data_IF_220709878494
#
_entry.id   IF_220709878494
#
_cell.length_a   1.000
_cell.length_b   1.000
_cell.length_c   1.000
_cell.angle_alpha   90.00
_cell.angle_beta   90.00
_cell.angle_gamma   90.00
#
_symmetry.space_group_name_H-M   'P 1'
#
loop_
_entity.id
_entity.type
_entity.pdbx_description
1 polymer ?
#
# COMPACT_ATOMS: atom_id res chain seq x y z
N UNK A 1 39.76 -41.20 -43.62
CA UNK A 1 37.93 -41.76 -42.92
C UNK A 1 37.60 -40.41 -42.31
N UNK A 2 37.83 -39.16 -42.80
CA UNK A 2 36.14 -38.31 -43.29
C UNK A 2 35.64 -38.48 -42.12
N UNK A 3 35.02 -37.28 -41.79
CA UNK A 3 34.44 -36.30 -40.56
C UNK A 3 32.72 -37.02 -40.87
N UNK A 4 31.88 -36.49 -40.46
CA UNK A 4 31.83 -35.16 -39.03
C UNK A 4 31.10 -35.27 -38.03
N UNK A 5 30.16 -34.43 -36.97
CA UNK A 5 29.11 -33.54 -37.14
C UNK A 5 29.37 -32.92 -35.86
N UNK A 6 29.20 -31.69 -35.84
CA UNK A 6 28.33 -30.67 -34.92
C UNK A 6 27.40 -31.03 -34.68
N UNK A 7 26.86 -30.42 -33.02
CA UNK A 7 25.03 -30.35 -33.24
C UNK A 7 25.22 -28.58 -32.06
N UNK A 8 25.36 -27.38 -32.77
CA UNK A 8 23.97 -26.50 -32.35
C UNK A 8 23.84 -26.41 -31.11
N UNK A 9 24.56 -24.89 -30.68
CA UNK A 9 23.93 -24.23 -29.45
C UNK A 9 22.42 -23.93 -30.14
N UNK A 10 21.40 -24.44 -29.48
CA UNK A 10 20.04 -23.59 -29.36
C UNK A 10 20.22 -22.44 -28.53
N UNK A 11 19.68 -20.93 -29.34
CA UNK A 11 19.22 -19.96 -29.14
C UNK A 11 18.37 -20.52 -28.35
N UNK A 12 18.43 -19.64 -26.46
CA UNK A 12 16.99 -19.82 -25.91
C UNK A 12 17.03 -18.30 -25.63
N UNK A 13 16.17 -17.16 -26.54
CA UNK A 13 15.94 -15.85 -26.33
C UNK A 13 14.94 -15.75 -25.07
N UNK A 14 15.52 -15.92 -23.88
CA UNK A 14 14.73 -15.18 -23.03
C UNK A 14 14.43 -14.09 -23.09
N UNK A 15 12.68 -13.87 -23.16
CA UNK A 15 12.14 -12.95 -23.38
C UNK A 15 12.46 -12.22 -22.03
N UNK A 16 12.28 -10.69 -22.67
CA UNK A 16 12.55 -9.52 -21.43
C UNK A 16 11.47 -10.07 -20.31
N UNK A 17 10.29 -10.31 -20.43
CA UNK A 17 9.19 -10.65 -19.62
C UNK A 17 9.04 -11.47 -18.62
N UNK A 18 10.36 -12.33 -18.40
CA UNK A 18 10.17 -12.97 -17.27
C UNK A 18 10.96 -12.89 -16.18
N UNK A 19 11.80 -11.36 -16.22
CA UNK A 19 12.50 -10.70 -15.02
C UNK A 19 11.45 -9.98 -14.34
N UNK A 20 10.58 -9.83 -14.57
CA UNK A 20 9.78 -8.90 -13.42
C UNK A 20 9.24 -9.64 -12.74
N UNK A 21 9.07 -9.60 -11.78
CA UNK A 21 9.25 -9.84 -10.01
C UNK A 21 7.86 -9.89 -9.97
N UNK A 22 6.74 -11.06 -10.22
CA UNK A 22 5.40 -10.63 -9.72
C UNK A 22 5.21 -10.18 -8.94
N UNK A 23 4.23 -9.20 -8.29
CA UNK A 23 4.11 -8.79 -7.57
C UNK A 23 3.52 -9.77 -6.15
N UNK A 24 3.63 -9.07 -4.99
CA UNK A 24 2.83 -10.14 -3.97
C UNK A 24 1.25 -10.11 -4.07
N UNK A 25 0.95 -11.65 -4.76
CA UNK A 25 -0.44 -11.69 -5.14
C UNK A 25 -1.27 -11.09 -4.49
N UNK A 26 -2.08 -9.95 -4.08
CA UNK A 26 -3.42 -9.84 -3.64
C UNK A 26 -4.23 -11.10 -4.33
N UNK A 27 -4.92 -12.03 -3.01
CA UNK A 27 -5.68 -13.20 -4.01
C UNK A 27 -6.42 -12.75 -5.24
N UNK A 28 -6.09 -13.47 -6.23
CA UNK A 28 -6.46 -13.03 -7.38
C UNK A 28 -8.15 -13.85 -7.46
N UNK A 29 -9.24 -13.20 -7.18
CA UNK A 29 -10.29 -13.84 -6.96
C UNK A 29 -11.28 -15.09 -7.44
N UNK A 30 -11.25 -16.43 -6.78
CA UNK A 30 -10.91 -17.74 -7.09
C UNK A 30 -12.63 -17.21 -7.95
N UNK A 31 -13.15 -17.79 -9.27
CA UNK A 31 -14.67 -17.50 -9.87
C UNK A 31 -14.83 -18.93 -9.38
N UNK A 32 -16.38 -19.33 -8.65
CA UNK A 32 -17.02 -20.90 -8.51
C UNK A 32 -18.49 -20.35 -9.38
N UNK A 33 -18.80 -20.41 -10.47
CA UNK A 33 -19.76 -20.53 -11.41
C UNK A 33 -20.99 -19.83 -10.69
N UNK A 34 -21.61 -18.69 -10.73
CA UNK A 34 -22.77 -18.51 -9.77
C UNK A 34 -21.95 -17.74 -8.34
N UNK A 35 -20.71 -17.63 -8.69
CA UNK A 35 -20.14 -16.96 -7.32
C UNK A 35 -20.17 -15.74 -6.83
N UNK A 36 -20.51 -15.43 -6.21
CA UNK A 36 -20.07 -14.13 -5.34
C UNK A 36 -18.06 -14.15 -4.79
N UNK A 37 -17.35 -13.27 -4.84
CA UNK A 37 -15.96 -13.27 -4.57
C UNK A 37 -16.17 -12.51 -3.91
N UNK A 38 -14.99 -13.08 -2.53
CA UNK A 38 -14.39 -11.95 -1.58
C UNK A 38 -13.79 -11.02 -2.09
N UNK A 39 -13.73 -9.84 -1.67
CA UNK A 39 -13.14 -8.73 -2.13
C UNK A 39 -12.63 -7.94 -0.66
N UNK A 40 -11.44 -7.68 -1.31
CA UNK A 40 -11.02 -6.22 -0.60
C UNK A 40 -10.32 -5.36 -1.12
N UNK A 41 -10.23 -3.68 -0.56
CA UNK A 41 -9.74 -2.38 -1.21
C UNK A 41 -9.54 -1.45 -0.39
N UNK A 42 -9.35 -0.50 -0.68
CA UNK A 42 -9.49 1.39 -0.11
C UNK A 42 -10.83 1.94 -0.50
N UNK A 43 -11.64 2.23 0.67
CA UNK A 43 -12.43 2.81 0.19
C UNK A 43 -12.13 4.47 -0.46
N UNK A 44 -12.46 4.71 -1.70
CA UNK A 44 -12.57 5.98 -1.78
C UNK A 44 -13.78 6.75 -2.97
N UNK A 45 -14.41 7.89 -1.68
CA UNK A 45 -15.65 7.98 -1.41
C UNK A 45 -15.95 9.09 -2.50
N UNK A 46 -16.77 8.90 -3.52
CA UNK A 46 -16.99 10.01 -4.94
C UNK A 46 -18.24 11.00 -4.41
N UNK A 47 -18.44 12.19 -4.78
CA UNK A 47 -18.68 13.40 -4.60
C UNK A 47 -20.05 13.30 -4.49
N UNK A 48 -21.18 12.26 -5.28
CA UNK A 48 -22.27 11.70 -5.04
C UNK A 48 -22.67 10.80 -4.38
N UNK A 49 -21.44 10.80 -3.37
CA UNK A 49 -21.84 9.23 -2.19
C UNK A 49 -21.71 8.16 -2.27
N UNK A 50 -21.67 7.66 -3.43
CA UNK A 50 -21.89 6.87 -3.77
C UNK A 50 -19.84 6.64 -3.87
N UNK A 51 -19.30 5.00 -3.71
CA UNK A 51 -17.47 5.14 -3.57
C UNK A 51 -17.61 3.46 -4.34
N UNK A 52 -16.14 3.59 -4.75
CA UNK A 52 -15.18 2.61 -4.64
C UNK A 52 -14.09 1.75 -3.83
N UNK A 53 -14.08 0.62 -4.11
CA UNK A 53 -12.98 -0.03 -3.15
C UNK A 53 -12.01 -0.45 -4.29
N UNK A 54 -10.80 0.51 -3.85
CA UNK A 54 -9.78 0.57 -5.02
C UNK A 54 -8.90 -0.34 -4.73
N UNK A 55 -8.61 -1.77 -5.12
CA UNK A 55 -7.22 -2.86 -5.18
C UNK A 55 -6.06 -2.50 -4.84
N UNK A 56 -5.55 -1.00 -5.78
CA UNK A 56 -3.96 -0.64 -5.50
C UNK A 56 -4.24 0.65 -5.09
N UNK A 57 -5.14 0.98 -4.50
CA UNK A 57 -4.96 2.98 -4.11
C UNK A 57 -5.31 3.69 -5.57
N UNK A 58 -5.09 3.25 -6.86
CA UNK A 58 -5.17 4.19 -7.78
C UNK A 58 -6.78 3.51 -8.70
N UNK A 59 -7.61 4.32 -9.22
CA UNK A 59 -8.47 4.16 -9.96
C UNK A 59 -8.54 3.07 -10.87
N UNK A 60 -9.12 2.01 -11.29
CA UNK A 60 -8.68 0.53 -11.73
C UNK A 60 -9.84 -0.30 -12.52
N UNK A 61 -9.65 -1.00 -13.30
CA UNK A 61 -10.67 -1.75 -13.88
C UNK A 61 -11.32 -2.79 -12.79
N UNK A 62 -10.56 -2.78 -11.92
CA UNK A 62 -10.53 -3.71 -11.04
C UNK A 62 -11.35 -3.46 -9.64
N UNK A 63 -11.87 -1.88 -9.48
CA UNK A 63 -12.67 -1.11 -9.07
C UNK A 63 -13.78 -1.82 -8.14
N UNK A 64 -14.01 -1.90 -7.07
CA UNK A 64 -15.93 -2.94 -6.70
C UNK A 64 -16.34 -1.32 -6.07
N UNK A 65 -17.53 -1.42 -7.04
CA UNK A 65 -18.59 -0.54 -6.66
C UNK A 65 -19.62 -0.99 -5.46
N UNK A 66 -19.24 0.47 -4.38
CA UNK A 66 -20.31 0.28 -3.02
C UNK A 66 -21.21 1.41 -2.63
N UNK A 67 -22.13 1.37 -3.02
CA UNK A 67 -23.53 2.30 -2.32
C UNK A 67 -23.74 3.09 -1.08
N UNK A 68 -24.24 4.56 -1.65
CA UNK A 68 -24.05 5.24 -0.26
C UNK A 68 -24.67 4.58 1.17
N UNK A 69 -26.11 3.37 0.41
CA UNK A 69 -26.45 2.88 1.53
C UNK A 69 -25.63 2.12 2.99
N UNK A 70 -24.87 1.17 1.60
CA UNK A 70 -23.51 0.73 2.59
C UNK A 70 -22.68 1.80 3.39
N UNK A 71 -22.11 2.63 2.72
CA UNK A 71 -20.77 3.69 3.48
C UNK A 71 -21.69 4.01 4.91
N UNK A 72 -22.80 4.56 4.58
CA UNK A 72 -23.64 5.14 5.85
C UNK A 72 -24.27 4.34 6.89
N UNK A 73 -24.19 3.18 6.35
CA UNK A 73 -24.78 1.85 7.54
C UNK A 73 -23.94 1.71 8.36
N UNK A 74 -22.41 1.62 7.76
CA UNK A 74 -21.09 0.67 8.20
C UNK A 74 -20.60 2.23 9.12
N UNK A 75 -20.76 3.35 8.91
CA UNK A 75 -20.39 4.88 9.18
C UNK A 75 -18.66 4.56 8.47
N UNK A 76 -18.85 3.56 7.15
CA UNK A 76 -17.49 4.02 6.45
C UNK A 76 -17.08 5.43 5.88
N UNK A 77 -15.37 5.56 5.71
CA UNK A 77 -14.72 7.20 5.67
C UNK A 77 -13.93 6.76 4.46
N UNK A 78 -13.27 7.40 3.69
CA UNK A 78 -12.18 7.90 2.70
C UNK A 78 -11.33 7.16 3.56
N UNK A 79 -10.03 6.38 2.76
CA UNK A 79 -9.33 5.48 3.10
C UNK A 79 -9.51 3.59 4.09
N UNK A 80 -10.70 3.67 4.52
CA UNK A 80 -11.06 2.79 5.12
C UNK A 80 -10.76 1.32 4.12
N UNK A 81 -9.87 0.48 4.52
CA UNK A 81 -9.82 -0.80 4.08
C UNK A 81 -11.04 -1.90 4.51
N UNK A 82 -12.10 -1.79 3.38
CA UNK A 82 -13.20 -2.53 2.89
C UNK A 82 -12.73 -4.14 2.81
N UNK A 83 -13.60 -5.13 3.49
CA UNK A 83 -13.31 -6.51 2.91
C UNK A 83 -14.77 -7.21 3.31
N UNK A 84 -14.97 -7.80 2.18
CA UNK A 84 -16.58 -8.88 2.33
C UNK A 84 -16.95 -9.35 1.17
N UNK A 85 -17.57 -9.28 0.24
CA UNK A 85 -18.49 -10.47 -0.47
C UNK A 85 -18.89 -9.33 -1.44
N UNK A 86 -18.33 -9.84 -2.98
CA UNK A 86 -18.66 -8.69 -4.20
C UNK A 86 -19.64 -9.94 -5.14
N UNK A 87 -20.12 -9.45 -5.88
CA UNK A 87 -21.20 -9.84 -7.36
C UNK A 87 -20.32 -9.33 -8.28
N UNK A 88 -20.71 -10.12 -9.67
CA UNK A 88 -20.43 -9.73 -10.95
C UNK A 88 -21.31 -9.06 -11.35
N UNK A 89 -20.54 -7.83 -12.22
CA UNK A 89 -21.54 -6.73 -12.88
C UNK A 89 -22.68 -7.39 -13.44
N UNK A 90 -23.94 -6.94 -13.15
CA UNK A 90 -24.89 -7.10 -13.79
C UNK A 90 -25.26 -6.54 -15.64
N UNK A 91 -25.47 -6.59 -16.63
CA UNK A 91 -25.34 -6.44 -18.27
C UNK A 91 -25.25 -5.02 -18.29
N UNK A 92 -25.72 -4.06 -17.39
CA UNK A 92 -25.49 -2.74 -17.49
C UNK A 92 -24.90 -2.02 -16.48
N UNK A 93 -23.82 -2.80 -15.78
CA UNK A 93 -23.01 -2.10 -14.68
C UNK A 93 -21.33 -2.39 -15.25
N UNK A 94 -20.73 -1.39 -15.09
CA UNK A 94 -19.36 -2.08 -15.66
C UNK A 94 -18.28 -2.41 -14.36
N UNK A 95 -18.60 -2.52 -12.86
CA UNK A 95 -17.91 -2.68 -12.16
C UNK A 95 -18.18 -3.90 -10.72
N UNK A 96 -17.70 -4.95 -10.52
CA UNK A 96 -17.93 -5.27 -9.67
C UNK A 96 -19.04 -4.81 -8.71
N UNK A 97 -20.18 -5.23 -7.93
CA UNK A 97 -21.19 -4.44 -6.76
C UNK A 97 -20.62 -5.62 -5.41
N UNK A 98 -20.61 -4.68 -4.49
CA UNK A 98 -19.73 -5.21 -2.89
C UNK A 98 -21.55 -5.50 -2.48
N UNK A 99 -21.61 -6.66 -2.68
CA UNK A 99 -23.08 -7.11 -1.66
C UNK A 99 -23.01 -7.26 0.00
N UNK A 100 -21.76 -7.52 0.26
CA UNK A 100 -21.95 -7.77 2.06
C UNK A 100 -20.38 -7.09 2.64
N UNK A 101 -20.53 -6.10 3.56
CA UNK A 101 -19.34 -6.17 3.85
C UNK A 101 -19.18 -6.65 5.66
N UNK A 102 -17.42 -7.07 5.61
CA UNK A 102 -17.60 -8.12 6.41
C UNK A 102 -16.58 -7.46 7.52
N UNK A 103 -15.92 -6.96 7.25
CA UNK A 103 -14.89 -6.40 8.03
C UNK A 103 -14.41 -4.72 7.05
N UNK A 104 -14.07 -3.86 8.17
CA UNK A 104 -13.50 -2.63 8.02
C UNK A 104 -12.32 -2.47 8.80
N UNK A 105 -10.92 -2.59 7.97
CA UNK A 105 -9.86 -2.14 8.75
C UNK A 105 -8.95 -3.68 9.42
N UNK A 106 -9.47 -4.09 8.73
CA UNK A 106 -9.57 -6.29 9.84
C UNK A 106 -9.94 -6.20 10.61
N UNK A 107 -10.91 -5.04 11.28
CA UNK A 107 -12.06 -5.87 12.69
C UNK A 107 -13.38 -5.92 12.01
N UNK A 108 -14.53 -6.62 12.77
CA UNK A 108 -15.21 -7.13 12.43
C UNK A 108 -16.64 -5.69 12.22
N UNK A 109 -16.99 -5.56 10.77
CA UNK A 109 -17.48 -4.49 10.74
C UNK A 109 -19.13 -3.68 11.59
N UNK A 110 -19.33 -4.68 12.39
CA UNK A 110 -20.24 -4.16 13.39
C UNK A 110 -19.39 -3.43 14.66
N UNK A 111 -18.20 -3.90 14.50
CA UNK A 111 -17.45 -2.89 16.08
C UNK A 111 -16.47 -2.12 15.27
N UNK A 112 -16.74 -2.03 13.96
CA UNK A 112 -15.81 -0.35 13.55
C UNK A 112 -16.76 0.16 13.92
N UNK A 113 -18.04 0.83 14.05
CA UNK A 113 -19.07 1.36 14.21
C UNK A 113 -18.60 2.55 15.52
N UNK A 114 -18.38 1.78 16.61
CA UNK A 114 -17.82 2.37 17.93
C UNK A 114 -16.17 3.80 17.93
N UNK A 115 -15.80 3.40 16.60
CA UNK A 115 -14.25 4.04 16.74
C UNK A 115 -14.42 5.57 16.19
N UNK A 116 -13.70 6.49 17.65
CA UNK A 116 -13.89 7.73 17.59
C UNK A 116 -13.64 8.44 15.81
N UNK A 117 -13.50 9.80 15.49
CA UNK A 117 -13.02 10.39 14.78
C UNK A 117 -11.69 10.91 14.73
N UNK A 118 -10.74 10.79 14.16
CA UNK A 118 -9.09 11.41 14.21
C UNK A 118 -9.34 12.76 14.96
N UNK A 119 -9.96 13.40 14.64
CA UNK A 119 -10.02 14.75 14.87
C UNK A 119 -10.95 15.13 16.30
N UNK A 120 -11.52 13.96 16.53
CA UNK A 120 -11.71 14.07 18.10
C UNK A 120 -10.62 13.74 19.37
N UNK A 121 -9.63 13.35 18.97
CA UNK A 121 -8.64 12.97 19.80
C UNK A 121 -7.83 14.00 20.30
N UNK A 122 -7.36 13.95 21.46
CA UNK A 122 -6.98 14.76 22.00
C UNK A 122 -4.91 14.40 21.40
N UNK A 123 -4.42 15.97 20.94
CA UNK A 123 -3.25 15.45 20.62
C UNK A 123 -2.20 15.48 22.12
N UNK A 124 -0.95 15.00 21.89
CA UNK A 124 -0.46 14.78 23.14
C UNK A 124 1.39 14.51 22.27
N UNK A 125 2.25 15.00 23.14
CA UNK A 125 3.75 14.65 22.63
C UNK A 125 3.44 12.76 22.95
N UNK A 126 4.93 12.64 22.01
CA UNK A 126 5.47 11.48 21.89
C UNK A 126 6.46 11.37 23.31
N UNK A 127 5.30 9.94 23.66
CA UNK A 127 6.03 9.73 25.00
C UNK A 127 6.83 8.32 25.06
N UNK A 128 6.76 7.27 24.08
CA UNK A 128 7.06 5.99 23.89
C UNK A 128 8.24 6.03 22.79
N UNK A 129 9.88 6.13 22.43
CA UNK A 129 10.63 6.18 21.74
C UNK A 129 10.30 4.89 20.76
N UNK A 130 10.44 4.79 19.46
CA UNK A 130 10.51 3.84 18.61
C UNK A 130 12.38 3.69 18.09
N UNK A 131 12.93 2.72 18.34
CA UNK A 131 14.02 2.10 18.30
C UNK A 131 14.71 1.34 16.94
N UNK A 132 15.25 2.25 16.55
CA UNK A 132 15.21 1.48 15.24
C UNK A 132 16.98 0.50 15.06
N UNK A 133 18.12 0.80 16.01
CA UNK A 133 18.96 0.22 16.21
C UNK A 133 18.96 -1.30 15.77
N UNK A 134 19.11 -1.93 14.80
CA UNK A 134 18.79 -3.95 14.50
C UNK A 134 19.96 -4.49 15.38
N UNK A 135 20.91 -4.48 14.06
CA UNK A 135 22.93 -4.68 13.94
C UNK A 135 23.45 -3.90 14.30
N UNK A 136 24.46 -4.93 14.31
CA UNK A 136 25.68 -3.68 14.66
C UNK A 136 26.66 -2.90 13.62
N UNK A 137 26.50 -3.22 12.47
CA UNK A 137 26.75 -2.78 11.66
C UNK A 137 25.80 -1.62 10.54
N UNK A 138 24.93 -1.29 10.92
CA UNK A 138 23.76 -0.49 10.57
C UNK A 138 24.02 0.50 11.82
N UNK A 139 24.88 1.81 11.45
CA UNK A 139 25.16 2.65 11.79
C UNK A 139 24.18 4.37 11.77
N UNK A 140 23.73 4.33 11.13
CA UNK A 140 22.36 5.18 10.92
C UNK A 140 21.03 5.42 11.46
N UNK A 141 20.73 4.43 12.02
CA UNK A 141 19.75 3.62 13.02
C UNK A 141 20.23 4.17 14.67
N UNK A 142 21.24 3.76 14.71
CA UNK A 142 22.18 4.12 16.16
C UNK A 142 22.04 5.45 16.25
N UNK A 143 22.90 6.24 15.07
CA UNK A 143 23.00 7.77 15.27
C UNK A 143 21.66 8.44 15.37
N UNK A 144 20.80 8.11 14.71
CA UNK A 144 19.20 8.13 15.26
C UNK A 144 18.75 8.41 16.72
N UNK A 145 18.86 6.89 16.83
CA UNK A 145 18.65 6.91 18.17
C UNK A 145 19.01 7.59 19.49
N UNK A 146 20.48 8.19 19.04
CA UNK A 146 21.25 9.05 19.97
C UNK A 146 20.99 10.47 19.60
N UNK A 147 20.77 10.42 18.98
CA UNK A 147 21.14 11.94 17.78
C UNK A 147 19.71 12.92 17.83
N UNK A 148 18.49 12.07 17.47
CA UNK A 148 18.02 12.37 17.43
C UNK A 148 16.05 11.65 17.52
N UNK A 149 15.86 11.00 18.13
CA UNK A 149 15.26 9.97 18.68
C UNK A 149 13.68 10.52 18.19
N UNK A 150 13.35 9.43 17.70
CA UNK A 150 12.19 9.60 17.21
C UNK A 150 10.62 8.69 18.03
N UNK A 151 9.26 9.68 18.41
CA UNK A 151 8.51 8.13 19.00
C UNK A 151 7.03 8.35 18.21
N UNK A 152 6.76 7.70 18.81
CA UNK A 152 5.08 6.94 18.75
C UNK A 152 4.22 8.72 17.92
N UNK A 153 4.12 9.19 17.03
CA UNK A 153 3.49 10.79 17.05
C UNK A 153 4.35 11.58 16.54
N UNK A 154 5.78 11.51 16.71
CA UNK A 154 6.60 12.37 16.18
C UNK A 154 6.07 12.86 14.54
N UNK A 155 6.28 13.64 14.16
CA UNK A 155 6.55 14.64 13.13
C UNK A 155 8.13 15.00 13.07
N UNK A 156 8.66 14.76 12.20
CA UNK A 156 10.01 14.92 11.42
C UNK A 156 10.35 15.09 10.10
N UNK A 157 11.51 15.88 9.88
CA UNK A 157 12.05 15.99 8.51
C UNK A 157 13.57 15.83 8.50
N UNK A 158 13.19 15.01 7.44
CA UNK A 158 15.00 14.56 7.28
C UNK A 158 15.32 15.65 5.78
N UNK A 159 16.64 16.33 6.25
CA UNK A 159 16.87 17.24 5.21
C UNK A 159 18.01 17.03 4.31
N UNK A 160 18.37 16.75 3.41
CA UNK A 160 19.52 15.88 2.37
C UNK A 160 19.66 16.58 1.30
N UNK A 161 20.95 17.13 1.20
CA UNK A 161 21.36 17.34 -0.61
C UNK A 161 21.13 16.19 -1.63
N UNK A 162 20.84 16.56 -3.05
CA UNK A 162 20.82 15.71 -3.53
C UNK A 162 22.23 14.77 -3.23
N UNK A 163 21.78 13.48 -3.49
CA UNK A 163 23.20 12.31 -3.56
C UNK A 163 23.64 11.65 -2.11
N UNK A 164 23.44 12.37 -0.59
CA UNK A 164 23.47 12.24 0.35
C UNK A 164 23.05 11.19 0.96
N UNK A 165 22.39 9.97 0.28
CA UNK A 165 21.61 8.59 0.54
C UNK A 165 20.52 8.86 1.43
N UNK A 166 19.53 9.83 1.23
CA UNK A 166 17.94 9.83 1.66
C UNK A 166 18.00 8.51 2.02
N UNK A 167 17.12 7.77 0.48
CA UNK A 167 17.17 6.56 0.48
C UNK A 167 17.38 5.48 1.12
N UNK A 168 18.71 5.34 1.11
CA UNK A 168 19.46 4.40 2.34
C UNK A 168 18.47 4.65 3.87
N UNK A 169 18.76 5.49 3.91
CA UNK A 169 18.43 6.40 5.52
C UNK A 169 16.81 5.94 5.81
N UNK A 170 16.30 6.15 4.76
CA UNK A 170 14.43 5.77 4.77
C UNK A 170 14.80 4.24 4.59
N UNK A 171 15.29 3.35 4.43
CA UNK A 171 14.56 2.20 4.02
C UNK A 171 15.57 1.67 5.20
N UNK A 172 16.81 1.74 6.07
CA UNK A 172 16.52 1.68 6.99
C UNK A 172 16.31 1.75 8.45
N UNK A 173 15.60 3.05 8.49
CA UNK A 173 14.66 3.34 9.20
C UNK A 173 13.25 2.36 9.20
N UNK A 174 12.56 2.35 7.54
CA UNK A 174 11.57 1.44 7.89
C UNK A 174 11.89 -0.05 8.03
N UNK A 175 13.13 -0.58 8.02
CA UNK A 175 13.57 -1.98 8.40
C UNK A 175 13.62 -1.78 9.84
N UNK A 176 13.94 -1.08 10.44
CA UNK A 176 14.15 -1.04 11.99
C UNK A 176 13.09 -0.97 12.69
N UNK A 177 11.80 -0.41 11.89
CA UNK A 177 10.66 -0.48 12.41
C UNK A 177 9.91 -1.84 12.23
N UNK A 178 9.90 -2.30 11.17
CA UNK A 178 9.54 -4.06 11.02
C UNK A 178 9.97 -4.62 11.58
N UNK A 179 11.73 -4.70 12.32
CA UNK A 179 12.35 -5.47 12.87
C UNK A 179 11.83 -5.24 14.22
N UNK A 180 11.63 -4.35 14.39
CA UNK A 180 11.69 -4.42 16.63
C UNK A 180 9.84 -3.65 16.64
N UNK A 181 9.40 -3.23 15.90
CA UNK A 181 7.57 -3.36 15.65
C UNK A 181 6.85 -4.11 15.00
N UNK A 182 6.94 -5.30 14.90
CA UNK A 182 6.16 -5.98 13.95
C UNK A 182 4.23 -5.32 13.85
N UNK A 183 3.88 -5.49 14.98
CA UNK A 183 2.71 -4.92 14.87
C UNK A 183 2.00 -3.55 14.67
N UNK A 184 3.36 -2.45 13.99
CA UNK A 184 3.07 -1.18 13.58
C UNK A 184 2.90 -1.30 12.05
N UNK A 185 1.75 -0.85 11.95
CA UNK A 185 1.59 -0.66 10.61
C UNK A 185 2.27 0.27 9.58
N UNK A 186 3.11 -0.33 8.63
CA UNK A 186 4.36 1.11 8.10
C UNK A 186 3.69 1.30 6.68
N UNK A 187 3.39 2.91 6.53
CA UNK A 187 3.30 3.18 4.83
C UNK A 187 3.87 3.97 4.81
N UNK A 188 4.87 3.81 3.30
CA UNK A 188 5.69 4.45 2.62
C UNK A 188 4.92 4.84 1.08
N UNK A 189 4.62 6.70 1.57
CA UNK A 189 3.96 7.81 0.50
C UNK A 189 4.88 7.94 -0.71
N UNK A 190 5.39 7.67 -2.03
CA UNK A 190 6.34 8.08 -2.77
C UNK A 190 5.40 9.21 -3.65
N UNK A 191 5.60 10.30 -3.08
CA UNK A 191 5.07 10.98 -4.53
C UNK A 191 6.37 12.00 -5.42
N UNK A 192 5.72 11.75 -6.31
CA UNK A 192 7.19 12.17 -7.80
C UNK A 192 8.15 12.15 -7.86
N UNK A 193 8.19 10.80 -6.74
CA UNK A 193 9.79 10.07 -6.94
C UNK A 193 9.80 9.08 -8.57
N UNK A 194 10.70 8.78 -9.02
CA UNK A 194 11.62 7.86 -9.93
C UNK A 194 11.20 6.71 -9.81
N UNK A 195 10.79 6.30 -11.00
CA UNK A 195 9.94 4.82 -10.95
C UNK A 195 10.96 3.79 -10.33
N UNK A 196 12.39 3.87 -11.15
CA UNK A 196 13.35 2.75 -10.20
C UNK A 196 13.53 2.66 -8.85
N UNK A 197 13.46 4.51 -8.15
CA UNK A 197 13.10 4.30 -6.64
C UNK A 197 11.93 3.99 -6.42
N UNK A 198 10.90 4.18 -6.51
CA UNK A 198 9.82 3.41 -6.19
C UNK A 198 10.02 2.36 -6.08
N UNK A 199 10.71 1.65 -6.89
CA UNK A 199 10.71 0.20 -7.03
C UNK A 199 11.39 -0.83 -5.93
N UNK A 200 12.72 0.49 -5.96
CA UNK A 200 13.71 -0.01 -4.97
C UNK A 200 13.07 -0.09 -3.15
N UNK A 201 12.14 1.17 -3.03
CA UNK A 201 11.75 0.93 -1.76
C UNK A 201 10.98 -0.25 -1.39
N UNK A 202 9.84 0.04 -2.84
CA UNK A 202 8.54 -1.39 -2.65
C UNK A 202 9.38 -2.88 -2.43
N UNK A 203 10.80 -2.59 -2.77
CA UNK A 203 11.01 -4.60 -2.47
C UNK A 203 11.78 -4.73 -1.52
N UNK A 204 12.48 -3.50 -0.42
CA UNK A 204 13.03 -2.93 0.34
C UNK A 204 12.33 -3.13 1.77
N UNK A 205 11.13 -2.44 1.33
CA UNK A 205 10.08 -2.05 3.00
C UNK A 205 8.88 -3.30 3.23
N UNK A 206 8.94 -3.71 3.78
CA UNK A 206 8.19 -4.44 4.58
C UNK A 206 6.96 -3.49 5.30
N UNK A 207 5.96 -3.16 4.22
CA UNK A 207 4.36 -2.07 4.52
C UNK A 207 4.32 -2.05 3.40
N UNK A 208 3.05 -1.11 3.54
CA UNK A 208 1.93 -0.93 2.49
C UNK A 208 2.80 0.75 1.79
N UNK A 209 3.20 0.35 0.80
CA UNK A 209 3.23 1.04 -0.55
C UNK A 209 2.74 2.04 -1.26
N UNK A 210 2.23 3.41 -1.41
CA UNK A 210 1.27 3.84 -2.15
C UNK A 210 2.75 5.02 -2.81
N UNK A 211 2.20 4.85 -3.99
CA UNK A 211 3.64 5.71 -5.04
C UNK A 211 2.76 6.17 -5.95
N UNK A 212 3.09 7.65 -6.44
CA UNK A 212 3.11 8.13 -7.94
C UNK A 212 4.15 8.81 -8.32
N UNK A 213 4.31 8.22 -9.62
CA UNK A 213 5.36 8.66 -9.90
C UNK A 213 6.07 10.09 -10.91
N UNK A 214 6.89 10.77 -10.69
CA UNK A 214 7.26 12.24 -11.18
C UNK A 214 6.84 12.60 -12.77
N UNK A 215 6.40 11.63 -13.43
CA UNK A 215 6.09 11.59 -14.77
C UNK A 215 4.45 11.71 -15.13
N UNK A 216 3.67 11.26 -13.74
CA UNK A 216 2.42 11.56 -13.55
C UNK A 216 1.65 12.56 -13.27
N UNK A 217 0.61 13.00 -13.58
CA UNK A 217 -0.11 14.51 -13.69
C UNK A 217 -0.11 14.69 -12.12
N UNK A 218 -0.55 15.98 -11.44
CA UNK A 218 -0.16 16.63 -10.64
C UNK A 218 -1.61 16.48 -9.75
N UNK A 219 -2.61 15.75 -10.03
CA UNK A 219 -3.30 15.66 -9.51
C UNK A 219 -3.83 14.58 -9.04
N UNK A 220 -2.98 13.34 -9.93
CA UNK A 220 -2.82 11.68 -9.47
C UNK A 220 -1.47 11.96 -8.46
N UNK A 221 -0.49 12.48 -8.33
CA UNK A 221 0.23 13.25 -7.21
C UNK A 221 -0.78 13.55 -5.91
N UNK A 222 -1.28 14.54 -5.98
CA UNK A 222 -2.34 14.84 -4.84
C UNK A 222 -3.39 13.82 -4.36
N UNK A 223 -3.47 13.31 -4.97
CA UNK A 223 -4.76 12.03 -4.91
C UNK A 223 -3.81 11.13 -4.14
N UNK A 224 -2.81 10.44 -4.48
CA UNK A 224 -2.15 9.58 -3.70
C UNK A 224 -1.91 10.19 -2.18
N UNK A 225 -1.48 11.81 -2.19
CA UNK A 225 -1.01 11.40 -0.73
C UNK A 225 -1.64 11.68 0.35
N UNK A 226 -2.97 12.18 -0.54
CA UNK A 226 -4.51 12.25 0.45
C UNK A 226 -5.04 10.85 0.41
N UNK A 227 -5.05 10.26 -0.18
CA UNK A 227 -5.02 8.47 0.17
C UNK A 227 -4.80 8.22 1.72
N UNK A 228 -3.02 8.51 1.32
CA UNK A 228 -2.01 7.81 2.00
C UNK A 228 -2.53 8.48 3.58
N UNK A 229 -2.94 9.66 3.77
CA UNK A 229 -3.23 10.17 4.93
C UNK A 229 -5.01 9.84 5.34
N UNK A 230 -5.56 9.90 4.56
CA UNK A 230 -7.09 9.02 4.75
C UNK A 230 -6.76 7.50 5.39
N UNK A 231 -5.86 6.83 5.17
CA UNK A 231 -5.24 5.56 5.48
C UNK A 231 -4.66 5.33 7.03
N UNK A 232 -3.72 6.10 6.99
CA UNK A 232 -2.95 6.55 8.14
C UNK A 232 -4.01 6.65 9.25
#
# INVERSE_FOLDING_TARGET
>A
MTNPIMKTVKDTTLSVNDLVAKPVSSPTPEVTNGSTLEVRGLLDIQPEGHGFLRPKFMPSSGDIYISQSQIRRFWLRPGDIVSGIARPPKDNERYLGLLKVEKVNDVVADDSLKRPKFEDLTPIYPQKQIKFETDKTTLSTRMIDLLAPIGFGQRGMIVSPPKAGKTTILKEIANGITANFPDVHLIAALIGERPEEVTDISRSVKGEVIASNFDEPPENQRHVAEIALERA
#
